data_IF_795081467609
#
_entry.id   IF_795081467609
#
_cell.length_a   1.000
_cell.length_b   1.000
_cell.length_c   1.000
_cell.angle_alpha   90.00
_cell.angle_beta   90.00
_cell.angle_gamma   90.00
#
_symmetry.space_group_name_H-M   'P 1'
#
loop_
_entity.id
_entity.type
_entity.pdbx_description
1 polymer ?
#
# COMPACT_ATOMS: atom_id res chain seq x y z
N UNK A 1 -52.13 29.76 7.26
CA UNK A 1 -51.07 29.22 8.16
C UNK A 1 -50.22 28.31 8.05
N UNK A 2 -49.62 28.15 7.15
CA UNK A 2 -48.78 27.23 6.97
C UNK A 2 -47.22 26.44 8.08
N UNK A 3 -47.35 25.84 8.63
CA UNK A 3 -46.09 25.50 9.49
C UNK A 3 -44.97 25.02 8.19
N UNK A 4 -44.15 25.47 8.21
CA UNK A 4 -42.59 25.10 7.50
C UNK A 4 -42.33 24.07 8.71
N UNK A 5 -41.64 22.93 8.02
CA UNK A 5 -41.18 22.09 8.91
C UNK A 5 -39.63 22.62 8.66
N UNK A 6 -38.53 22.62 10.12
CA UNK A 6 -37.22 22.87 9.46
C UNK A 6 -36.34 21.47 8.59
N UNK A 7 -35.76 21.62 7.92
CA UNK A 7 -35.02 21.39 6.96
C UNK A 7 -33.62 20.46 8.40
N UNK A 8 -33.38 19.01 8.02
CA UNK A 8 -32.21 18.29 7.92
C UNK A 8 -30.90 19.47 7.85
N UNK A 9 -30.53 19.69 8.95
CA UNK A 9 -28.68 20.03 9.10
C UNK A 9 -28.07 19.27 7.91
N UNK A 10 -27.91 19.88 7.04
CA UNK A 10 -26.23 19.43 5.88
C UNK A 10 -25.58 18.93 6.71
N UNK A 11 -24.83 17.89 6.20
CA UNK A 11 -23.69 17.01 6.29
C UNK A 11 -22.45 18.14 6.35
N UNK A 12 -21.57 18.12 7.73
CA UNK A 12 -21.02 18.74 7.39
C UNK A 12 -19.54 18.17 6.34
N UNK A 13 -18.93 18.29 5.60
CA UNK A 13 -17.47 17.85 4.72
C UNK A 13 -16.64 17.56 6.05
N UNK A 14 -16.78 16.49 6.22
CA UNK A 14 -15.55 15.88 7.42
C UNK A 14 -14.41 17.03 6.61
N UNK A 15 -13.80 17.50 7.66
CA UNK A 15 -12.42 18.34 7.29
C UNK A 15 -11.45 17.48 7.18
N UNK A 16 -10.39 17.19 6.29
CA UNK A 16 -9.00 16.33 6.35
C UNK A 16 -8.62 16.44 8.09
N UNK A 17 -8.69 15.88 8.60
CA UNK A 17 -8.30 15.63 9.99
C UNK A 17 -6.64 16.26 9.94
N UNK A 18 -5.93 16.91 9.82
CA UNK A 18 -4.44 17.50 10.18
C UNK A 18 -3.81 16.47 11.34
N UNK A 19 -3.89 15.55 11.24
CA UNK A 19 -3.06 14.67 12.29
C UNK A 19 -1.93 13.98 11.81
N UNK A 20 -0.77 13.86 12.54
CA UNK A 20 0.53 13.04 12.08
C UNK A 20 0.21 11.97 13.08
N UNK A 21 0.44 10.49 11.98
CA UNK A 21 0.62 9.32 12.39
C UNK A 21 1.94 9.29 12.64
N UNK A 22 2.68 8.00 13.58
CA UNK A 22 4.02 8.05 14.60
C UNK A 22 4.51 7.44 13.16
N UNK A 23 5.17 8.25 12.67
CA UNK A 23 6.29 7.26 11.09
C UNK A 23 6.55 6.04 11.86
N UNK A 24 6.09 5.27 10.70
CA UNK A 24 7.29 3.81 10.66
C UNK A 24 8.66 4.32 9.69
N UNK A 25 9.58 4.06 10.82
CA UNK A 25 11.28 4.60 9.80
C UNK A 25 11.04 3.48 9.36
N UNK A 26 11.54 4.07 7.87
CA UNK A 26 12.23 3.28 6.78
C UNK A 26 13.48 4.16 6.04
N UNK A 27 14.18 3.38 6.33
CA UNK A 27 15.80 3.81 6.31
C UNK A 27 15.84 4.88 4.92
N UNK A 28 16.20 6.34 5.36
CA UNK A 28 15.91 7.01 4.13
C UNK A 28 17.05 7.28 2.97
N UNK A 29 18.22 6.04 3.16
CA UNK A 29 19.11 5.98 1.98
C UNK A 29 18.64 4.69 0.87
N UNK A 30 17.50 4.49 1.19
CA UNK A 30 17.29 3.77 -0.05
C UNK A 30 16.75 4.54 -1.24
N UNK A 31 17.07 3.33 -2.43
CA UNK A 31 16.87 4.21 -3.92
C UNK A 31 16.65 2.74 -4.87
N UNK A 32 15.64 3.18 -5.81
CA UNK A 32 15.16 2.14 -6.61
C UNK A 32 16.44 2.07 -7.45
N UNK A 33 16.14 0.83 -7.89
CA UNK A 33 17.61 -0.14 -8.90
C UNK A 33 18.19 1.17 -9.84
N UNK A 34 17.24 2.24 -10.66
CA UNK A 34 17.54 3.40 -11.25
C UNK A 34 18.12 4.40 -10.62
N UNK A 35 18.38 3.86 -9.71
CA UNK A 35 19.21 5.19 -8.32
C UNK A 35 17.59 6.66 -8.09
N UNK A 36 16.39 6.84 -8.12
CA UNK A 36 15.92 7.66 -8.27
C UNK A 36 15.15 7.46 -6.31
N UNK A 37 14.90 8.28 -5.95
CA UNK A 37 14.77 8.36 -4.66
C UNK A 37 13.02 7.43 -4.02
N UNK A 38 13.12 6.89 -3.33
CA UNK A 38 11.75 6.61 -2.77
C UNK A 38 10.97 8.11 -1.79
N UNK A 39 9.72 8.55 -1.80
CA UNK A 39 9.54 9.16 -1.13
C UNK A 39 9.24 8.48 0.42
N UNK A 40 10.34 8.57 1.54
CA UNK A 40 10.07 7.60 2.44
C UNK A 40 9.65 7.85 3.66
N UNK A 41 9.15 9.39 3.61
CA UNK A 41 7.78 9.83 4.33
C UNK A 41 6.32 9.74 4.22
N UNK A 42 6.34 9.75 2.93
CA UNK A 42 4.60 8.99 2.61
C UNK A 42 4.42 7.65 2.85
N UNK A 43 5.70 6.66 2.66
CA UNK A 43 5.63 5.15 2.93
C UNK A 43 5.55 5.23 4.66
N UNK A 44 5.92 5.77 5.24
CA UNK A 44 6.07 6.14 6.59
C UNK A 44 5.01 6.49 7.15
N UNK A 45 4.18 7.49 6.86
CA UNK A 45 2.95 7.93 7.22
C UNK A 45 1.36 7.01 6.64
N UNK A 46 1.43 6.61 5.29
CA UNK A 46 1.03 5.43 5.03
C UNK A 46 0.89 4.51 6.06
N UNK A 47 1.96 4.04 6.32
CA UNK A 47 1.96 2.71 6.99
C UNK A 47 1.35 3.14 8.35
N UNK A 48 1.86 4.20 9.16
CA UNK A 48 1.35 4.70 10.39
C UNK A 48 -0.21 4.52 10.16
N UNK A 49 -0.58 5.54 9.45
CA UNK A 49 -2.10 5.53 9.27
C UNK A 49 -2.49 4.08 9.10
N UNK A 50 -2.14 3.27 8.20
CA UNK A 50 -2.94 1.95 8.35
C UNK A 50 -2.94 1.14 9.64
N UNK A 51 -1.68 1.19 10.06
CA UNK A 51 -1.64 0.32 11.35
C UNK A 51 -2.49 1.06 12.68
N UNK A 52 -2.82 2.75 12.52
CA UNK A 52 -3.78 3.33 13.62
C UNK A 52 -5.19 3.11 12.78
N UNK A 53 -5.80 2.06 11.52
CA UNK A 53 -6.69 1.94 10.90
C UNK A 53 -7.41 3.03 10.63
N UNK A 54 -6.80 4.06 9.91
CA UNK A 54 -7.35 5.67 10.04
C UNK A 54 -7.70 5.44 8.67
N UNK A 55 -8.44 5.34 7.64
CA UNK A 55 -9.26 4.80 6.58
C UNK A 55 -9.19 6.37 5.93
N UNK A 56 -9.07 7.16 6.46
CA UNK A 56 -9.43 8.40 5.79
C UNK A 56 -7.79 9.08 5.04
N UNK A 57 -6.96 8.58 6.11
CA UNK A 57 -5.65 9.58 6.08
C UNK A 57 -5.17 8.30 5.05
N UNK A 58 -5.22 6.65 5.21
CA UNK A 58 -4.98 5.81 3.94
C UNK A 58 -5.29 6.33 2.71
N UNK A 59 -6.87 6.07 2.31
CA UNK A 59 -7.21 7.07 1.13
C UNK A 59 -6.23 8.07 0.77
N UNK A 60 -6.53 9.37 1.38
CA UNK A 60 -5.40 9.95 0.64
C UNK A 60 -4.12 9.69 0.49
N UNK A 61 -3.41 8.93 1.70
CA UNK A 61 -2.38 8.79 1.06
C UNK A 61 -1.63 8.36 -0.11
N UNK A 62 -2.76 6.60 0.00
CA UNK A 62 -2.97 6.16 -1.30
C UNK A 62 -3.25 6.82 -2.39
N UNK A 63 -3.62 8.09 -2.46
CA UNK A 63 -3.91 8.95 -3.69
C UNK A 63 -2.97 9.52 -4.09
N UNK A 64 -1.97 9.92 -2.95
CA UNK A 64 -0.84 10.58 -3.26
C UNK A 64 0.19 9.22 -3.64
N UNK A 65 0.38 8.47 -3.30
CA UNK A 65 1.57 7.21 -3.05
C UNK A 65 1.16 6.83 -4.53
N UNK A 66 0.00 6.56 -5.25
CA UNK A 66 -0.07 6.09 -6.75
C UNK A 66 0.15 6.75 -7.68
N UNK A 67 0.55 8.29 -7.47
CA UNK A 67 0.94 8.64 -8.49
C UNK A 67 2.38 8.78 -8.49
N UNK A 68 3.30 8.18 -7.75
CA UNK A 68 4.71 7.56 -7.73
C UNK A 68 4.80 6.48 -7.60
N UNK A 69 4.91 5.83 -8.88
CA UNK A 69 5.17 3.99 -9.19
C UNK A 69 6.85 3.94 -8.73
N UNK A 70 7.72 4.95 -8.52
CA UNK A 70 8.89 4.44 -7.60
C UNK A 70 8.34 3.84 -6.51
N UNK A 71 7.47 5.08 -5.44
CA UNK A 71 7.40 4.69 -4.51
C UNK A 71 6.20 3.45 -3.67
N UNK A 72 5.37 3.60 -5.23
CA UNK A 72 4.24 2.16 -4.94
C UNK A 72 4.93 1.22 -5.20
N UNK A 73 6.08 0.45 -5.97
CA UNK A 73 6.79 -0.70 -6.21
C UNK A 73 7.47 -0.81 -4.87
N UNK A 74 7.59 0.46 -3.93
CA UNK A 74 8.54 0.02 -3.01
C UNK A 74 7.70 0.00 -1.86
N UNK A 75 6.88 0.01 -2.18
CA UNK A 75 5.61 0.00 -1.04
C UNK A 75 5.15 -1.82 -1.22
N UNK A 76 5.38 -2.50 -3.01
CA UNK A 76 4.94 -3.77 -3.06
C UNK A 76 5.95 -4.45 -2.63
N UNK A 77 7.31 -4.26 -2.37
CA UNK A 77 8.53 -4.76 -2.12
C UNK A 77 8.94 -4.75 -0.79
N UNK A 78 8.67 -4.04 -0.09
CA UNK A 78 8.00 -3.73 1.23
C UNK A 78 7.26 -5.22 1.95
N UNK A 79 6.08 -5.42 0.88
CA UNK A 79 5.37 -6.25 1.34
C UNK A 79 5.52 -7.85 1.16
N UNK A 80 6.35 -7.74 0.17
CA UNK A 80 6.88 -8.48 -0.19
C UNK A 80 7.95 -9.48 0.96
N UNK A 81 9.29 -8.84 1.02
CA UNK A 81 10.03 -8.91 1.80
C UNK A 81 9.64 -9.11 3.26
N UNK A 82 8.26 -8.47 3.82
CA UNK A 82 8.24 -8.44 5.38
C UNK A 82 6.96 -9.94 5.24
N UNK A 83 6.37 -10.26 4.40
CA UNK A 83 5.94 -11.76 4.35
C UNK A 83 7.17 -13.05 4.13
N UNK A 84 8.41 -12.74 3.53
CA UNK A 84 9.16 -13.30 2.74
C UNK A 84 9.55 -13.66 4.73
N UNK A 85 9.86 -12.87 4.87
CA UNK A 85 10.98 -13.15 7.16
C UNK A 85 9.95 -13.86 7.56
N UNK A 86 8.55 -13.21 7.69
CA UNK A 86 6.88 -13.72 8.49
C UNK A 86 7.19 -15.42 8.37
N UNK A 87 7.29 -15.84 6.93
CA UNK A 87 6.16 -17.25 6.44
C UNK A 87 7.62 -18.25 5.73
N UNK A 88 8.77 -17.67 5.98
CA UNK A 88 9.91 -18.38 5.19
C UNK A 88 9.87 -18.49 3.41
N UNK A 89 9.37 -17.56 3.34
CA UNK A 89 8.88 -17.97 1.38
C UNK A 89 7.31 -16.93 1.25
N UNK A 90 7.11 -17.01 0.10
CA UNK A 90 6.11 -15.81 -0.40
C UNK A 90 4.83 -16.98 -0.94
N UNK A 91 3.81 -16.86 -0.01
CA UNK A 91 2.34 -17.45 -0.53
C UNK A 91 2.48 -17.76 -2.45
N UNK A 92 2.11 -18.77 -2.67
CA UNK A 92 1.43 -18.90 -3.95
C UNK A 92 0.33 -17.74 -4.28
N UNK A 93 -0.57 -17.95 -3.62
CA UNK A 93 -1.89 -16.76 -3.42
C UNK A 93 -1.34 -15.42 -4.03
N UNK A 94 0.13 -14.90 -3.54
CA UNK A 94 0.82 -13.62 -3.61
C UNK A 94 1.38 -13.47 -5.14
N UNK A 95 1.38 -14.79 -5.71
CA UNK A 95 2.63 -14.78 -6.87
C UNK A 95 1.79 -15.26 -8.02
N UNK A 96 1.05 -16.62 -8.03
CA UNK A 96 0.71 -16.93 -8.56
C UNK A 96 -1.37 -16.94 -9.31
N UNK A 97 -1.14 -16.55 -10.10
CA UNK A 97 -2.88 -16.40 -10.52
C UNK A 97 -3.75 -17.34 -10.67
N UNK A 98 -3.47 -18.60 -10.86
CA UNK A 98 -3.83 -19.73 -10.70
C UNK A 98 -4.40 -20.48 -8.94
N UNK A 99 -3.85 -19.32 -8.07
CA UNK A 99 -4.04 -19.86 -6.76
C UNK A 99 -5.27 -18.97 -6.08
N UNK A 100 -6.43 -19.13 -6.07
CA UNK A 100 -7.15 -17.98 -5.07
C UNK A 100 -6.63 -17.31 -3.82
N UNK A 101 -7.03 -16.53 -3.81
CA UNK A 101 -6.21 -15.27 -2.77
C UNK A 101 -6.94 -13.91 -2.42
N UNK A 102 -6.81 -13.20 -1.72
CA UNK A 102 -6.59 -12.22 -1.65
C UNK A 102 -6.06 -10.55 -2.01
N UNK A 103 -4.69 -11.32 -3.01
CA UNK A 103 -3.93 -10.80 -4.05
C UNK A 103 -4.56 -10.13 -5.31
N UNK A 104 -4.63 -8.82 -5.70
CA UNK A 104 -4.86 -8.21 -6.28
C UNK A 104 -4.28 -8.65 -7.82
N UNK A 105 -4.40 -9.13 -8.88
CA UNK A 105 -3.75 -9.70 -10.00
C UNK A 105 -2.35 -8.75 -10.27
N UNK A 106 -2.62 -6.83 -10.03
CA UNK A 106 -1.42 -6.28 -10.37
C UNK A 106 -0.05 -6.94 -9.56
N UNK A 107 -0.71 -6.51 -8.22
CA UNK A 107 0.28 -7.21 -7.18
C UNK A 107 0.79 -8.57 -7.26
N UNK A 108 0.14 -9.53 -7.91
CA UNK A 108 1.03 -10.45 -8.31
C UNK A 108 1.99 -10.36 -9.36
N UNK A 109 1.23 -10.03 -9.93
CA UNK A 109 2.13 -9.61 -11.37
C UNK A 109 3.68 -8.83 -10.76
N UNK A 110 3.29 -7.87 -9.88
CA UNK A 110 5.02 -7.37 -9.41
C UNK A 110 5.76 -7.94 -8.64
N UNK A 111 4.82 -8.65 -7.50
CA UNK A 111 5.64 -9.64 -6.68
C UNK A 111 6.17 -11.42 -6.87
N UNK A 112 5.66 -11.52 -8.52
CA UNK A 112 6.07 -12.47 -9.44
C UNK A 112 7.46 -11.68 -10.27
N UNK A 113 7.08 -10.44 -10.40
CA UNK A 113 8.76 -9.80 -10.86
C UNK A 113 9.56 -9.98 -10.12
N UNK A 114 9.55 -9.47 -8.63
CA UNK A 114 10.10 -9.19 -7.53
C UNK A 114 10.73 -11.03 -6.90
N UNK A 115 10.51 -11.95 -7.86
CA UNK A 115 11.31 -13.09 -6.99
C UNK A 115 12.59 -13.49 -7.00
N UNK A 116 13.13 -13.31 -8.12
CA UNK A 116 14.75 -13.39 -8.87
C UNK A 116 15.23 -12.39 -8.06
N UNK A 117 15.21 -11.57 -6.85
CA UNK A 117 16.16 -10.79 -6.54
C UNK A 117 16.12 -9.51 -7.29
N UNK A 118 16.12 -9.55 -8.26
CA UNK A 118 16.54 -8.30 -10.01
C UNK A 118 15.03 -7.70 -9.42
N UNK A 119 14.78 -6.45 -8.30
CA UNK A 119 13.98 -5.68 -8.70
C UNK A 119 13.67 -5.04 -9.43
N UNK A 120 14.68 -4.57 -10.36
CA UNK A 120 14.38 -3.66 -11.57
C UNK A 120 13.02 -4.12 -12.80
N UNK A 121 12.79 -4.97 -12.86
CA UNK A 121 11.81 -5.66 -13.33
C UNK A 121 10.65 -5.20 -12.79
N UNK A 122 10.37 -5.25 -11.25
CA UNK A 122 9.17 -4.99 -10.97
C UNK A 122 8.96 -3.25 -11.18
N UNK A 123 9.73 -2.68 -10.81
CA UNK A 123 9.82 -1.24 -10.65
C UNK A 123 9.76 -0.37 -12.12
N UNK A 124 9.99 -0.99 -13.35
CA UNK A 124 9.62 -0.88 -14.64
C UNK A 124 8.18 -1.37 -14.68
N UNK A 125 7.99 -2.70 -14.57
CA UNK A 125 6.65 -3.03 -14.69
C UNK A 125 5.06 -1.96 -14.14
N UNK A 126 6.17 -1.39 -12.54
CA UNK A 126 5.01 -0.45 -12.07
C UNK A 126 4.88 0.99 -12.30
N UNK A 127 6.23 1.49 -13.05
CA UNK A 127 6.04 2.52 -13.88
C UNK A 127 5.38 2.58 -14.88
N UNK A 128 5.57 1.45 -15.59
CA UNK A 128 4.06 1.11 -17.33
C UNK A 128 2.85 0.80 -16.46
N UNK A 129 2.07 0.75 -15.47
CA UNK A 129 1.05 0.21 -14.94
C UNK A 129 0.24 1.51 -14.66
N UNK A 130 -0.91 1.62 -14.85
CA UNK A 130 -2.20 2.60 -14.56
C UNK A 130 -2.19 2.86 -13.03
N UNK A 131 -2.44 4.01 -12.78
CA UNK A 131 -2.93 4.60 -11.63
C UNK A 131 -3.68 3.60 -10.85
N UNK A 132 -4.75 3.26 -11.61
CA UNK A 132 -5.78 2.52 -10.90
C UNK A 132 -5.26 1.03 -10.49
N UNK A 133 -4.06 0.90 -11.65
CA UNK A 133 -3.83 -0.73 -11.14
C UNK A 133 -2.46 -1.02 -10.16
N UNK A 134 -1.71 0.36 -10.03
CA UNK A 134 -1.04 0.52 -8.99
C UNK A 134 -1.72 0.69 -7.65
N UNK A 135 -2.98 1.55 -7.57
CA UNK A 135 -3.51 1.58 -6.13
C UNK A 135 -4.55 -0.08 -5.94
N UNK A 136 -4.63 -0.91 -7.09
CA UNK A 136 -4.70 -2.23 -6.23
C UNK A 136 -3.97 -3.13 -5.84
N UNK A 137 -2.65 -2.69 -6.24
CA UNK A 137 -1.15 -2.96 -6.34
C UNK A 137 -1.05 -2.68 -4.50
N UNK A 138 -1.24 -1.38 -4.54
CA UNK A 138 -0.76 -0.82 -3.15
C UNK A 138 -1.48 -1.14 -2.25
N UNK A 139 -3.11 -1.38 -2.44
CA UNK A 139 -4.14 -1.29 -1.43
C UNK A 139 -3.81 -3.23 -0.65
N UNK A 140 -3.43 -3.90 -1.65
CA UNK A 140 -2.31 -5.67 -2.06
C UNK A 140 -1.61 -5.54 -0.53
N UNK A 141 -0.43 -4.60 -1.13
CA UNK A 141 0.55 -4.53 -0.50
C UNK A 141 0.73 -4.03 0.92
N UNK A 142 -0.25 -3.13 1.15
CA UNK A 142 -0.37 -2.41 2.22
C UNK A 142 -1.40 -3.50 3.76
N UNK A 143 -2.22 -4.59 3.13
CA UNK A 143 -2.74 -5.09 3.62
C UNK A 143 -1.91 -6.15 4.18
N UNK A 144 -1.01 -6.96 3.41
CA UNK A 144 -0.11 -7.89 3.66
C UNK A 144 1.14 -7.13 4.47
N UNK A 145 1.37 -5.77 4.46
CA UNK A 145 2.66 -5.42 5.23
C UNK A 145 1.93 -4.90 6.54
N UNK A 146 1.05 -4.71 6.62
CA UNK A 146 0.36 -4.65 8.05
C UNK A 146 0.32 -5.49 9.00
N UNK A 147 -0.53 -6.95 8.14
CA UNK A 147 -0.45 -8.56 8.43
C UNK A 147 1.14 -9.04 9.30
N UNK A 148 1.95 -8.37 8.40
CA UNK A 148 3.71 -8.87 8.67
C UNK A 148 3.69 -8.43 10.06
N UNK A 149 3.47 -6.99 9.98
CA UNK A 149 4.57 -6.38 11.08
C UNK A 149 3.29 -6.46 11.91
N UNK A 150 2.29 -7.02 12.26
CA UNK A 150 1.13 -6.80 13.28
C UNK A 150 1.62 -8.62 14.03
N UNK A 151 1.71 -9.34 13.05
CA UNK A 151 1.81 -10.95 13.31
C UNK A 151 0.75 -11.51 13.65
N UNK A 152 -0.41 -10.81 12.82
CA UNK A 152 -1.91 -11.78 12.17
C UNK A 152 -1.30 -12.71 11.18
N UNK A 153 -0.20 -13.11 10.50
CA UNK A 153 0.19 -13.62 9.60
C UNK A 153 0.18 -15.15 10.57
N UNK A 154 -0.79 -16.11 10.35
CA UNK A 154 -0.69 -17.32 11.07
C UNK A 154 -0.36 -18.45 10.01
N UNK A 155 -0.11 -19.69 10.15
CA UNK A 155 0.32 -20.79 8.99
C UNK A 155 -0.90 -21.02 8.83
N UNK A 156 -1.35 -20.89 7.37
CA UNK A 156 -2.12 -21.51 6.89
C UNK A 156 -1.49 -23.22 6.28
#
# INVERSE_FOLDING_TARGET
MGRQKPGKPRRERQEPQEHEHEGFEIPDDYRDPGGRPVDHKLLGQLLGAAMDGCLSCQDVLTTLLVEDPVTTARLVELACVSVHGAMGGLPGAMTDDGVPGPAAPEFRRLARLGLDGGNAEMFAACEGMSTTGRREAANTALDFLVAAVSGVMGPV
#
